data_IF_068160447513
#
_entry.id   IF_068160447513
#
_cell.length_a   1.000
_cell.length_b   1.000
_cell.length_c   1.000
_cell.angle_alpha   90.00
_cell.angle_beta   90.00
_cell.angle_gamma   90.00
#
_symmetry.space_group_name_H-M   'P 1'
#
loop_
_entity.id
_entity.type
_entity.pdbx_description
1 polymer ?
#
# COMPACT_ATOMS: atom_id res chain seq x y z
N UNK A 1 -20.49 6.13 0.91
CA UNK A 1 -20.93 5.31 1.44
C UNK A 1 -20.18 5.82 2.80
N UNK A 2 -20.66 5.18 4.16
CA UNK A 2 -20.27 5.10 5.18
C UNK A 2 -19.56 4.40 5.77
N UNK A 3 -18.29 4.91 6.57
CA UNK A 3 -17.55 3.84 6.79
C UNK A 3 -16.78 4.31 8.31
N UNK A 4 -16.73 3.07 9.60
CA UNK A 4 -16.27 2.99 10.62
C UNK A 4 -14.70 3.85 10.48
N UNK A 5 -14.60 4.96 11.36
CA UNK A 5 -13.64 5.74 12.19
C UNK A 5 -12.72 5.29 13.49
N UNK A 6 -11.53 4.94 13.39
CA UNK A 6 -11.01 4.10 14.67
C UNK A 6 -9.66 4.84 14.70
N UNK A 7 -9.02 4.95 16.50
CA UNK A 7 -8.23 5.56 16.39
C UNK A 7 -7.39 4.35 16.93
N UNK A 8 -6.22 3.80 16.26
CA UNK A 8 -5.34 2.67 16.18
C UNK A 8 -4.00 3.53 16.12
N UNK A 9 -2.94 3.03 17.60
CA UNK A 9 -1.41 3.09 17.72
C UNK A 9 -1.47 4.76 16.99
N UNK A 10 -2.52 5.89 17.93
CA UNK A 10 -2.63 6.90 17.56
C UNK A 10 -2.96 7.70 16.19
N UNK A 11 -3.14 6.76 15.28
CA UNK A 11 -3.48 6.41 14.11
C UNK A 11 -5.33 6.65 13.92
N UNK A 12 -5.26 7.57 12.49
CA UNK A 12 -6.70 7.49 12.82
C UNK A 12 -6.89 6.14 11.29
N UNK A 13 -7.75 5.17 11.26
CA UNK A 13 -8.15 4.27 10.44
C UNK A 13 -9.15 3.89 9.83
N UNK A 14 -9.64 3.85 8.94
CA UNK A 14 -10.91 3.86 8.09
C UNK A 14 -10.96 2.07 7.86
N UNK A 15 -11.78 1.52 8.64
CA UNK A 15 -12.38 0.13 8.38
C UNK A 15 -12.80 -0.01 7.20
N UNK A 16 -12.10 -0.73 5.72
CA UNK A 16 -12.98 -0.71 4.61
C UNK A 16 -14.12 -2.18 4.60
N UNK A 17 -13.54 -2.99 5.90
CA UNK A 17 -14.52 -3.96 6.19
C UNK A 17 -13.14 -5.00 5.75
N UNK A 18 -13.78 -6.66 5.25
CA UNK A 18 -13.11 -7.58 5.08
C UNK A 18 -12.17 -7.81 4.28
N UNK A 19 -10.90 -7.80 4.28
CA UNK A 19 -9.90 -8.41 3.74
C UNK A 19 -9.29 -9.73 3.53
N UNK A 20 -8.28 -10.01 3.84
CA UNK A 20 -7.73 -11.68 3.57
C UNK A 20 -7.65 -12.52 4.78
N UNK A 21 -7.96 -13.57 5.09
CA UNK A 21 -8.15 -14.39 6.52
C UNK A 21 -9.50 -13.50 7.41
N UNK A 22 -8.34 -13.19 7.93
CA UNK A 22 -8.57 -13.07 9.89
C UNK A 22 -8.20 -11.34 9.43
N UNK A 23 -8.22 -10.68 8.80
CA UNK A 23 -7.97 -9.33 8.57
C UNK A 23 -8.78 -8.22 7.59
N UNK A 24 -9.28 -6.63 8.58
CA UNK A 24 -9.77 -6.06 7.46
C UNK A 24 -8.57 -5.10 6.57
N UNK A 25 -9.64 -4.77 5.85
CA UNK A 25 -8.65 -3.41 5.21
C UNK A 25 -8.89 -2.55 5.42
N UNK A 26 -7.79 -1.81 5.61
CA UNK A 26 -7.69 -0.26 6.17
C UNK A 26 -7.07 0.46 5.72
N UNK A 27 -7.52 1.84 5.89
CA UNK A 27 -6.94 3.18 5.09
C UNK A 27 -6.51 4.21 6.25
N UNK A 28 -5.71 4.86 6.44
CA UNK A 28 -5.20 5.68 7.06
C UNK A 28 -4.35 6.72 6.50
N UNK A 29 -4.18 6.89 5.29
CA UNK A 29 -3.42 7.34 4.34
C UNK A 29 -2.59 6.52 3.16
N UNK A 30 -2.22 5.58 3.61
CA UNK A 30 -1.71 4.12 2.84
C UNK A 30 -2.15 2.90 3.41
N UNK A 31 -2.44 2.01 2.12
CA UNK A 31 -3.44 0.54 2.28
C UNK A 31 -2.32 -0.34 3.32
N UNK A 32 -3.62 -0.86 4.28
CA UNK A 32 -3.35 -1.66 5.62
C UNK A 32 -3.77 -2.88 5.29
N UNK A 33 -3.52 -4.13 6.11
CA UNK A 33 -4.56 -4.85 6.44
C UNK A 33 -4.08 -4.96 8.06
N UNK A 34 -5.29 -5.31 8.56
CA UNK A 34 -5.20 -5.00 10.41
C UNK A 34 -5.96 -5.69 10.66
N UNK A 35 -4.99 -6.92 11.46
CA UNK A 35 -6.15 -8.33 11.87
C UNK A 35 -7.02 -7.70 12.89
N UNK A 36 -8.14 -8.50 12.47
CA UNK A 36 -9.88 -7.90 13.19
C UNK A 36 -10.01 -7.76 14.22
N UNK A 37 -9.11 -8.36 15.39
CA UNK A 37 -9.15 -8.27 16.78
C UNK A 37 -8.74 -6.88 17.63
N UNK A 38 -8.38 -6.54 16.38
CA UNK A 38 -7.83 -4.93 16.62
C UNK A 38 -9.29 -3.68 16.71
N UNK A 39 -10.33 -4.46 15.82
CA UNK A 39 -11.32 -3.56 15.64
C UNK A 39 -12.36 -3.92 16.97
N UNK A 40 -11.70 -4.32 18.04
CA UNK A 40 -12.65 -4.98 18.83
C UNK A 40 -12.40 -3.84 19.59
N UNK A 41 -12.56 -2.63 19.42
CA UNK A 41 -12.76 -1.26 20.01
C UNK A 41 -14.05 -0.66 19.45
N UNK A 42 -14.03 0.59 20.30
CA UNK A 42 -15.14 1.28 19.79
C UNK A 42 -14.62 1.95 18.72
N UNK A 43 -15.71 2.45 17.54
CA UNK A 43 -15.20 3.27 16.77
C UNK A 43 -15.63 4.90 17.25
N UNK A 44 -14.40 5.51 16.69
CA UNK A 44 -14.45 7.04 17.42
C UNK A 44 -15.03 7.99 16.15
N UNK A 45 -15.87 7.63 15.39
CA UNK A 45 -16.97 8.11 14.58
C UNK A 45 -17.34 7.53 13.39
N UNK A 46 -17.31 8.06 12.24
CA UNK A 46 -17.51 7.61 10.90
C UNK A 46 -17.48 8.57 9.69
N UNK A 47 -16.82 7.90 8.65
CA UNK A 47 -16.52 8.72 7.74
C UNK A 47 -17.33 8.99 6.50
N UNK A 48 -18.15 9.86 5.99
CA UNK A 48 -18.19 9.07 4.40
C UNK A 48 -17.34 9.66 3.37
N UNK A 49 -17.70 8.31 2.51
CA UNK A 49 -16.66 8.72 1.65
C UNK A 49 -17.25 8.41 0.05
N UNK A 50 -16.75 9.51 -1.07
CA UNK A 50 -17.52 8.94 -2.31
C UNK A 50 -17.33 7.67 -2.84
N UNK A 51 -17.69 7.37 -4.13
CA UNK A 51 -17.45 6.44 -4.57
C UNK A 51 -16.19 6.64 -5.50
N UNK A 52 -15.96 8.06 -5.87
CA UNK A 52 -14.78 8.70 -6.60
C UNK A 52 -13.91 8.56 -5.56
N UNK A 53 -14.02 8.90 -4.46
CA UNK A 53 -12.78 8.49 -3.30
C UNK A 53 -12.75 6.81 -2.87
N UNK A 54 -13.22 6.25 -3.04
CA UNK A 54 -13.27 4.87 -2.99
C UNK A 54 -12.40 3.99 -3.86
N UNK A 55 -13.15 4.80 -5.14
CA UNK A 55 -12.00 4.04 -6.40
C UNK A 55 -10.58 4.75 -6.23
N UNK A 56 -9.98 5.96 -5.68
CA UNK A 56 -9.11 6.31 -5.66
C UNK A 56 -7.43 5.15 -4.46
N UNK A 57 -8.77 4.96 -3.23
CA UNK A 57 -8.42 4.22 -2.65
C UNK A 57 -7.96 2.68 -3.27
N UNK A 58 -9.37 1.91 -3.75
CA UNK A 58 -8.60 0.79 -4.39
C UNK A 58 -7.61 0.80 -4.87
N UNK A 59 -7.72 1.83 -5.93
CA UNK A 59 -6.41 2.06 -6.54
C UNK A 59 -4.91 1.91 -5.83
N UNK A 60 -4.77 2.72 -5.32
CA UNK A 60 -4.04 2.73 -3.53
C UNK A 60 -3.77 1.34 -3.28
N UNK A 61 -5.14 0.53 -2.61
CA UNK A 61 -4.39 -0.70 -2.23
C UNK A 61 -3.93 -1.86 -3.27
N UNK A 62 -3.75 -1.35 -4.88
CA UNK A 62 -3.58 -1.98 -6.03
C UNK A 62 -2.20 -1.88 -6.03
N UNK A 63 -1.44 -0.78 -5.90
CA UNK A 63 -0.45 -0.08 -6.24
C UNK A 63 1.03 -0.36 -5.26
N UNK A 64 0.34 -0.19 -4.05
CA UNK A 64 0.85 0.14 -2.46
C UNK A 64 0.79 -1.27 -1.91
N UNK A 65 1.12 -1.12 -0.72
CA UNK A 65 1.61 -2.53 0.38
C UNK A 65 2.51 -2.29 1.57
N UNK A 66 3.00 -3.33 2.08
CA UNK A 66 4.27 -3.21 2.82
C UNK A 66 5.35 -3.29 1.84
N UNK A 67 6.16 -2.82 2.76
CA UNK A 67 8.03 -2.63 1.84
C UNK A 67 8.40 -3.87 2.35
N UNK A 68 9.01 -5.14 2.02
CA UNK A 68 9.45 -5.81 2.87
C UNK A 68 11.30 -5.69 2.81
N UNK A 69 11.42 -4.70 2.70
CA UNK A 69 13.14 -4.42 3.04
C UNK A 69 12.87 -2.98 4.36
N UNK A 70 11.99 -2.61 4.52
CA UNK A 70 11.73 -1.44 5.75
C UNK A 70 10.39 -1.71 7.02
N UNK A 71 9.28 -3.04 6.20
CA UNK A 71 8.60 -2.92 7.01
C UNK A 71 7.55 -1.86 6.94
N UNK A 72 7.88 -0.98 6.54
CA UNK A 72 7.04 0.32 6.38
C UNK A 72 5.51 -0.26 5.03
N UNK A 73 4.90 0.56 5.21
CA UNK A 73 3.33 1.00 4.54
C UNK A 73 3.57 2.19 3.64
N UNK A 74 3.19 1.81 2.24
CA UNK A 74 3.32 2.90 1.31
C UNK A 74 2.48 2.59 0.36
N UNK A 75 1.91 3.73 -0.26
CA UNK A 75 0.68 4.18 -1.71
C UNK A 75 1.45 3.81 -2.77
N UNK A 76 2.45 3.53 -2.99
CA UNK A 76 3.52 2.87 -3.63
C UNK A 76 4.26 1.70 -3.80
N UNK A 77 4.41 0.31 -4.19
CA UNK A 77 5.35 -0.67 -4.32
C UNK A 77 5.63 -0.96 -5.47
N UNK A 78 7.17 -1.90 -5.80
CA UNK A 78 7.08 -2.61 -6.62
C UNK A 78 8.33 -3.90 -6.63
N UNK A 79 8.06 -4.85 -7.48
CA UNK A 79 8.74 -6.28 -7.22
C UNK A 79 10.66 -5.73 -7.23
N UNK A 80 11.02 -6.41 -6.19
CA UNK A 80 12.52 -6.08 -5.95
C UNK A 80 13.03 -6.81 -7.64
N UNK A 81 14.50 -6.07 -7.95
CA UNK A 81 15.27 -6.55 -8.85
C UNK A 81 16.13 -7.77 -8.69
N UNK A 82 15.76 -7.94 -7.66
CA UNK A 82 17.06 -9.14 -7.10
C UNK A 82 15.85 -10.55 -7.45
N UNK A 83 17.03 -11.53 -8.17
CA UNK A 83 16.11 -12.72 -7.96
C UNK A 83 15.98 -13.40 -7.11
N UNK A 84 16.72 -13.59 -6.09
CA UNK A 84 16.99 -14.19 -4.58
C UNK A 84 15.62 -13.78 -3.97
N UNK A 85 15.33 -12.60 -4.38
CA UNK A 85 13.80 -12.22 -3.37
C UNK A 85 12.83 -11.87 -4.22
N UNK A 86 12.04 -12.93 -4.99
CA UNK A 86 11.08 -12.96 -5.85
C UNK A 86 10.11 -12.85 -4.67
N UNK A 87 9.11 -12.15 -5.00
CA UNK A 87 7.95 -11.88 -4.17
C UNK A 87 7.88 -10.94 -3.96
N UNK A 88 9.22 -10.13 -3.31
CA UNK A 88 9.38 -9.13 -2.17
C UNK A 88 8.60 -7.67 -2.94
N UNK A 89 8.48 -6.90 -2.25
CA UNK A 89 7.59 -5.73 -2.81
C UNK A 89 9.31 -4.60 -2.47
N UNK A 90 9.09 -3.31 -2.61
CA UNK A 90 10.23 -2.25 -2.62
C UNK A 90 9.36 -0.90 -2.17
N UNK A 91 9.34 -0.35 -1.73
CA UNK A 91 8.95 1.04 -1.46
C UNK A 91 9.64 2.14 -2.35
N UNK A 92 9.85 3.15 -2.80
CA UNK A 92 10.66 4.00 -3.14
C UNK A 92 12.05 4.63 -3.07
N UNK A 93 11.70 4.72 -1.57
CA UNK A 93 12.99 5.18 -0.60
C UNK A 93 14.03 3.87 -0.82
N UNK A 94 13.59 2.39 -0.71
CA UNK A 94 13.85 1.02 -0.92
C UNK A 94 14.68 1.38 -2.10
N UNK A 95 13.71 1.43 -3.23
CA UNK A 95 14.27 1.18 -4.86
C UNK A 95 15.40 2.06 -4.98
N UNK A 96 15.68 3.81 -4.53
CA UNK A 96 16.37 4.43 -4.91
C UNK A 96 17.64 3.87 -4.27
N UNK A 97 17.93 3.39 -3.14
CA UNK A 97 19.13 2.94 -2.47
C UNK A 97 19.68 1.43 -2.97
N UNK A 98 19.01 1.10 -3.61
CA UNK A 98 19.30 -0.48 -4.27
C UNK A 98 19.54 -0.25 -5.42
N UNK A 99 19.08 0.61 -6.41
CA UNK A 99 19.31 1.37 -7.34
C UNK A 99 20.86 1.89 -7.49
N UNK A 100 20.97 2.55 -6.81
CA UNK A 100 22.59 3.12 -6.07
C UNK A 100 23.60 1.96 -5.93
N UNK A 101 23.23 1.24 -4.86
CA UNK A 101 24.04 0.11 -4.62
C UNK A 101 24.63 -0.85 -5.70
N UNK A 102 22.99 -0.70 -7.01
CA UNK A 102 23.22 -1.48 -7.92
C UNK A 102 24.33 -1.38 -8.93
N UNK A 103 24.32 0.51 -9.03
CA UNK A 103 25.03 0.78 -10.25
C UNK A 103 26.77 1.00 -9.62
N UNK A 104 26.66 0.78 -8.31
CA UNK A 104 28.41 1.22 -7.93
C UNK A 104 28.90 -0.51 -7.65
N UNK A 105 28.29 -1.53 -7.53
CA UNK A 105 28.50 -3.00 -7.26
C UNK A 105 29.29 -3.36 -8.98
N UNK A 106 27.92 -3.67 -9.46
CA UNK A 106 28.27 -4.21 -10.94
C UNK A 106 28.36 -3.16 -11.72
N UNK A 107 27.99 -2.12 -12.04
CA UNK A 107 27.62 -1.25 -13.64
C UNK A 107 26.85 -1.39 -14.20
N UNK A 108 25.67 -1.76 -13.34
CA UNK A 108 24.68 -2.00 -14.36
C UNK A 108 23.27 -1.35 -13.55
N UNK A 109 22.51 -0.66 -14.40
CA UNK A 109 21.34 0.31 -13.82
C UNK A 109 20.00 -0.27 -14.29
N UNK A 110 19.68 -0.06 -13.23
CA UNK A 110 17.93 -0.56 -13.33
C UNK A 110 17.28 1.24 -13.35
N UNK A 111 15.88 0.88 -13.48
CA UNK A 111 15.04 1.59 -14.20
C UNK A 111 14.72 2.20 -12.88
N UNK A 112 13.93 3.92 -13.13
CA UNK A 112 13.48 4.63 -12.13
C UNK A 112 12.02 3.90 -11.53
N UNK A 113 12.35 3.88 -9.84
CA UNK A 113 11.17 3.65 -9.31
C UNK A 113 9.87 3.56 -10.29
N UNK A 114 9.55 5.07 -10.53
CA UNK A 114 8.54 5.68 -11.20
C UNK A 114 7.99 4.48 -13.03
N UNK A 115 9.20 4.27 -13.66
CA UNK A 115 9.09 3.57 -14.89
C UNK A 115 8.55 1.98 -14.57
N UNK A 116 7.43 1.59 -13.72
CA UNK A 116 6.85 0.09 -13.06
C UNK A 116 5.59 0.35 -14.16
N UNK A 117 5.79 -0.45 -14.94
CA UNK A 117 4.32 -0.80 -16.10
C UNK A 117 3.09 -1.17 -15.01
N UNK A 118 2.84 -1.89 -14.09
CA UNK A 118 1.84 -2.87 -13.82
C UNK A 118 1.21 -1.93 -12.82
N UNK A 119 1.20 -0.83 -12.15
CA UNK A 119 0.70 0.01 -11.58
C UNK A 119 -0.45 0.28 -12.58
N UNK A 120 -1.77 0.25 -11.74
CA UNK A 120 -3.25 0.89 -11.91
C UNK A 120 -3.10 2.33 -11.87
N UNK A 121 -3.27 2.82 -12.88
CA UNK A 121 -3.96 4.65 -13.29
C UNK A 121 -5.03 4.65 -12.88
N UNK A 122 -5.61 5.83 -12.12
CA UNK A 122 -6.88 6.48 -12.34
C UNK A 122 -7.92 6.15 -13.52
N UNK A 123 -7.49 5.46 -14.39
CA UNK A 123 -8.44 5.41 -15.20
C UNK A 123 -9.76 5.25 -15.20
N UNK A 124 -10.85 6.26 -15.49
CA UNK A 124 -11.90 6.24 -16.08
C UNK A 124 -12.41 5.18 -16.79
N UNK A 125 -12.30 4.03 -16.63
CA UNK A 125 -12.69 2.86 -17.37
C UNK A 125 -13.97 2.30 -17.02
N UNK A 126 -15.09 3.26 -17.09
CA UNK A 126 -16.48 2.87 -18.28
C UNK A 126 -16.22 2.06 -18.70
N UNK A 127 -16.39 0.90 -18.20
CA UNK A 127 -17.58 -0.35 -19.07
C UNK A 127 -17.95 -1.10 -18.50
#
# INVERSE_FOLDING_TARGET
MNYSLYLIDVRLVIDLGQGEKSQHKAFSGVPELVETHIFCQEPIGQVEISDEQLKKIKVTFHNGGLCDYCDELSNKVRPSPFMGDIGSSMCKDCWDMTKKEYAASHDEHIGAFEDYPHWKENTDEAQ
#
